data_IF_104197046070
#
_entry.id   IF_104197046070
#
_cell.length_a   1.000
_cell.length_b   1.000
_cell.length_c   1.000
_cell.angle_alpha   90.00
_cell.angle_beta   90.00
_cell.angle_gamma   90.00
#
_symmetry.space_group_name_H-M   'P 1'
#
loop_
_entity.id
_entity.type
_entity.pdbx_description
1 polymer ?
#
# COMPACT_ATOMS: atom_id res chain seq x y z
N UNK A 1 -11.07 8.29 -24.39
CA UNK A 1 -12.41 7.75 -24.41
C UNK A 1 -13.59 8.41 -23.68
N UNK A 2 -13.16 8.48 -22.33
CA UNK A 2 -14.32 9.30 -21.41
C UNK A 2 -14.53 10.84 -21.86
N UNK A 3 -13.01 11.70 -22.26
CA UNK A 3 -13.21 12.79 -22.79
C UNK A 3 -13.69 13.10 -24.15
N UNK A 4 -13.33 12.03 -25.00
CA UNK A 4 -14.44 12.15 -26.41
C UNK A 4 -15.86 12.39 -26.22
N UNK A 5 -16.07 11.46 -25.42
CA UNK A 5 -17.60 11.02 -25.30
C UNK A 5 -18.49 12.17 -24.72
N UNK A 6 -17.58 13.07 -23.56
CA UNK A 6 -18.16 14.35 -23.36
C UNK A 6 -18.09 15.13 -23.95
N UNK A 7 -16.49 15.97 -25.33
CA UNK A 7 -17.01 16.34 -26.41
C UNK A 7 -18.00 16.03 -27.41
N UNK A 8 -18.52 15.03 -27.41
CA UNK A 8 -19.23 14.40 -28.48
C UNK A 8 -20.89 14.63 -27.96
N UNK A 9 -20.98 14.36 -26.69
CA UNK A 9 -22.36 15.01 -26.00
C UNK A 9 -22.46 16.50 -25.92
N UNK A 10 -21.45 17.30 -25.95
CA UNK A 10 -21.51 18.64 -25.43
C UNK A 10 -21.52 19.26 -27.29
N UNK A 11 -20.88 18.59 -28.27
CA UNK A 11 -21.42 19.00 -29.55
C UNK A 11 -22.64 18.86 -30.28
N UNK A 12 -24.03 17.63 -29.50
CA UNK A 12 -25.03 17.58 -29.86
C UNK A 12 -26.18 18.51 -29.44
N UNK A 13 -25.58 19.55 -28.44
CA UNK A 13 -26.26 21.22 -27.66
C UNK A 13 -27.38 20.51 -27.31
N UNK A 14 -27.36 19.94 -26.47
CA UNK A 14 -28.54 19.10 -25.69
C UNK A 14 -29.04 20.39 -24.24
N UNK A 15 -28.04 21.83 -24.70
CA UNK A 15 -28.69 22.87 -23.09
C UNK A 15 -28.07 22.53 -22.14
N UNK A 16 -27.39 21.43 -22.03
CA UNK A 16 -26.42 21.30 -21.53
C UNK A 16 -25.03 21.11 -21.21
N UNK A 17 -24.08 21.09 -20.30
CA UNK A 17 -22.54 21.14 -20.72
C UNK A 17 -21.64 19.74 -19.74
N UNK A 18 -21.06 19.10 -19.84
CA UNK A 18 -20.11 17.95 -19.34
C UNK A 18 -18.77 18.77 -19.28
N UNK A 19 -18.54 18.73 -18.49
CA UNK A 19 -16.53 19.36 -17.86
C UNK A 19 -15.97 18.13 -17.31
N UNK A 20 -14.86 17.93 -17.43
CA UNK A 20 -14.40 16.75 -17.20
C UNK A 20 -13.13 17.69 -16.28
N UNK A 21 -12.93 17.40 -14.94
CA UNK A 21 -11.89 18.18 -14.69
C UNK A 21 -11.60 16.95 -13.79
N UNK A 22 -9.76 16.69 -14.00
CA UNK A 22 -8.87 15.91 -13.72
C UNK A 22 -8.53 16.10 -12.20
N UNK A 23 -8.99 15.37 -11.35
CA UNK A 23 -8.22 16.12 -9.94
C UNK A 23 -7.04 15.23 -9.15
N UNK A 24 -7.19 13.86 -9.34
CA UNK A 24 -5.83 13.32 -9.02
C UNK A 24 -5.71 12.30 -10.28
N UNK A 25 -4.44 11.79 -10.34
CA UNK A 25 -4.03 10.49 -10.96
C UNK A 25 -3.09 9.69 -10.40
N UNK A 26 -3.89 8.99 -9.55
CA UNK A 26 -3.21 7.36 -8.97
C UNK A 26 -2.56 6.40 -9.44
N UNK A 27 -1.26 6.67 -9.81
CA UNK A 27 -0.53 5.42 -10.29
C UNK A 27 0.08 4.19 -8.97
N UNK A 28 -0.18 2.95 -9.78
CA UNK A 28 0.13 1.73 -9.28
C UNK A 28 1.49 1.69 -8.45
N UNK A 29 1.92 1.41 -7.49
CA UNK A 29 3.10 1.37 -7.31
C UNK A 29 3.87 0.39 -8.02
N UNK A 30 5.03 0.30 -8.54
CA UNK A 30 5.54 -0.40 -9.02
C UNK A 30 6.57 -1.09 -8.09
N UNK A 31 7.22 -2.54 -7.88
CA UNK A 31 7.65 -2.83 -7.35
C UNK A 31 9.18 -2.39 -7.48
N UNK A 32 10.32 -2.38 -6.81
CA UNK A 32 11.52 -1.93 -7.56
C UNK A 32 12.69 -2.75 -7.08
N UNK A 33 14.07 -3.24 -7.50
CA UNK A 33 14.80 -3.86 -6.95
C UNK A 33 15.79 -3.89 -5.95
N UNK A 34 15.55 -2.57 -5.57
CA UNK A 34 15.59 -2.53 -4.07
C UNK A 34 14.75 -2.25 -3.03
N UNK A 35 14.48 -2.58 -3.50
CA UNK A 35 12.56 -3.30 -2.45
C UNK A 35 12.89 -4.78 -1.93
N UNK A 36 13.95 -5.56 -2.66
CA UNK A 36 14.14 -6.77 -2.03
C UNK A 36 14.85 -6.94 -0.71
N UNK A 37 16.14 -6.30 -0.40
CA UNK A 37 16.31 -6.37 1.30
C UNK A 37 15.53 -5.84 1.99
N UNK A 38 14.54 -4.90 1.77
CA UNK A 38 13.51 -4.59 2.91
C UNK A 38 12.57 -5.68 3.28
N UNK A 39 12.00 -6.01 2.16
CA UNK A 39 11.18 -7.36 2.13
C UNK A 39 11.73 -8.85 2.96
N UNK A 40 12.33 -8.80 2.02
CA UNK A 40 13.67 -10.20 2.99
C UNK A 40 14.28 -9.76 4.87
N UNK A 41 14.34 -8.94 4.85
CA UNK A 41 14.13 -8.45 6.51
C UNK A 41 13.24 -8.48 7.18
N UNK A 42 11.76 -7.65 6.23
CA UNK A 42 10.33 -8.06 6.79
C UNK A 42 9.98 -9.70 7.11
N UNK A 43 10.33 -10.53 6.01
CA UNK A 43 9.74 -12.25 6.15
C UNK A 43 10.89 -12.86 6.65
N UNK A 44 12.19 -12.59 7.05
CA UNK A 44 12.82 -13.06 8.18
C UNK A 44 12.57 -12.99 9.50
N UNK A 45 12.18 -11.77 9.93
CA UNK A 45 11.56 -11.44 11.33
C UNK A 45 10.38 -11.82 11.17
N UNK A 46 9.27 -11.58 9.94
CA UNK A 46 7.89 -12.55 10.41
C UNK A 46 8.02 -13.56 10.61
N UNK A 47 9.15 -14.33 9.71
CA UNK A 47 8.84 -15.55 10.44
C UNK A 47 9.04 -16.40 11.72
N UNK A 48 10.15 -15.56 12.08
CA UNK A 48 10.84 -15.72 13.33
C UNK A 48 9.46 -15.14 14.52
N UNK A 49 8.22 -14.27 14.07
CA UNK A 49 7.73 -13.90 14.94
C UNK A 49 6.30 -14.51 15.00
N UNK A 50 5.53 -15.05 13.80
CA UNK A 50 4.73 -15.46 13.52
C UNK A 50 4.56 -17.06 13.64
N UNK A 51 5.80 -17.87 13.34
CA UNK A 51 5.94 -18.85 13.25
C UNK A 51 6.03 -19.15 11.47
N UNK A 52 5.57 -18.93 10.75
CA UNK A 52 4.77 -19.12 9.13
C UNK A 52 5.18 -17.59 8.27
N UNK A 53 5.76 -18.18 7.10
CA UNK A 53 5.81 -17.44 6.04
C UNK A 53 4.99 -16.10 5.99
N UNK A 54 5.60 -14.88 6.16
CA UNK A 54 4.88 -14.01 4.86
C UNK A 54 4.95 -14.13 3.99
N UNK A 55 3.70 -13.82 3.24
CA UNK A 55 3.93 -13.75 1.67
C UNK A 55 4.20 -12.20 1.25
N UNK A 56 4.71 -11.82 0.14
CA UNK A 56 4.54 -10.79 -0.67
C UNK A 56 3.38 -10.86 -1.51
N UNK A 57 2.39 -9.38 -1.88
CA UNK A 57 1.16 -9.68 -2.40
C UNK A 57 0.66 -8.05 -3.02
N UNK A 58 0.11 -7.76 -3.79
CA UNK A 58 -0.14 -6.80 -4.57
C UNK A 58 -1.21 -6.43 -3.65
N UNK A 59 -2.09 -5.32 -3.01
CA UNK A 59 -3.06 -4.28 -2.84
C UNK A 59 -3.62 -3.38 -3.64
N UNK A 60 -5.04 -3.31 -4.21
CA UNK A 60 -5.56 -2.58 -4.74
C UNK A 60 -5.70 -1.16 -3.69
N UNK A 61 -5.29 -1.06 -2.87
CA UNK A 61 -5.63 0.13 -2.17
C UNK A 61 -4.58 1.31 -2.09
N UNK A 62 -5.05 2.49 -2.43
CA UNK A 62 -4.60 3.75 -2.42
C UNK A 62 -3.42 3.90 -1.49
N UNK A 63 -2.04 4.42 -1.50
CA UNK A 63 -1.44 4.95 -0.17
C UNK A 63 -0.07 5.64 -0.64
N UNK A 64 0.12 6.90 -0.50
CA UNK A 64 1.44 7.74 -0.46
C UNK A 64 2.87 7.21 -0.46
N UNK A 65 2.42 5.74 -0.52
CA UNK A 65 3.88 4.89 -0.74
C UNK A 65 4.59 5.20 -1.83
N UNK A 66 3.75 5.36 -2.81
CA UNK A 66 3.72 5.31 -4.34
C UNK A 66 4.31 6.32 -4.79
N UNK A 67 4.59 7.10 -3.92
CA UNK A 67 5.48 8.42 -3.95
C UNK A 67 6.69 8.27 -3.37
N UNK A 68 7.02 7.25 -2.72
CA UNK A 68 8.49 6.74 -2.63
C UNK A 68 8.56 6.31 -3.51
N UNK A 69 8.20 5.25 -4.25
CA UNK A 69 8.63 4.36 -5.55
C UNK A 69 9.00 5.31 -6.48
N UNK A 70 8.24 6.96 -6.90
CA UNK A 70 7.64 7.14 -7.81
C UNK A 70 9.34 8.42 -7.73
N UNK A 71 9.49 8.40 -6.71
CA UNK A 71 11.06 9.18 -6.23
C UNK A 71 12.03 7.99 -6.51
N UNK A 72 12.71 7.01 -6.71
CA UNK A 72 12.71 6.01 -6.73
C UNK A 72 13.53 5.76 -5.49
N UNK A 73 13.06 5.96 -4.06
CA UNK A 73 13.37 5.27 -3.15
C UNK A 73 12.27 3.89 -2.59
N UNK A 74 13.24 2.89 -2.31
CA UNK A 74 12.41 1.34 -2.14
C UNK A 74 11.52 1.61 -0.97
N UNK A 75 10.64 1.32 -1.33
CA UNK A 75 9.19 1.18 -0.17
C UNK A 75 8.49 -0.17 -0.11
N UNK A 76 8.01 -0.63 0.98
CA UNK A 76 7.01 -1.79 1.07
C UNK A 76 5.83 -1.32 2.10
N UNK A 77 4.74 -1.70 2.04
CA UNK A 77 3.66 -1.70 2.87
C UNK A 77 3.79 -2.93 4.05
N UNK A 78 3.76 -2.56 5.12
CA UNK A 78 3.71 -3.77 6.04
C UNK A 78 2.48 -3.47 6.76
N UNK A 79 1.58 -3.77 7.12
CA UNK A 79 0.32 -3.84 7.80
C UNK A 79 0.35 -4.25 9.55
N UNK A 80 0.04 -3.54 10.43
CA UNK A 80 -0.19 -3.99 11.45
C UNK A 80 -0.99 -4.66 12.17
N UNK A 81 -1.87 -5.68 11.69
CA UNK A 81 -3.19 -6.26 11.83
C UNK A 81 -3.57 -7.43 10.45
N UNK A 82 -5.13 -7.15 10.38
CA UNK A 82 -5.38 -8.32 9.98
C UNK A 82 -4.81 -8.69 8.52
N UNK A 83 -5.21 -9.93 8.26
CA UNK A 83 -4.49 -10.66 6.77
C UNK A 83 -5.75 -9.90 5.66
N UNK A 84 -6.81 -9.28 5.99
CA UNK A 84 -7.90 -8.78 5.14
C UNK A 84 -8.58 -7.66 5.50
N UNK A 85 -8.76 -6.52 4.62
CA UNK A 85 -9.88 -5.57 5.40
C UNK A 85 -11.77 -6.29 5.52
N UNK A 86 -11.85 -7.09 5.46
CA UNK A 86 -12.98 -7.83 5.60
C UNK A 86 -12.67 -8.08 7.16
N UNK A 87 -11.64 -8.87 7.85
CA UNK A 87 -11.06 -9.15 9.42
C UNK A 87 -11.31 -8.12 10.17
N UNK A 88 -10.79 -6.97 9.38
CA UNK A 88 -11.14 -5.60 10.35
C UNK A 88 -12.04 -4.20 10.16
N UNK A 89 -13.14 -5.02 9.72
CA UNK A 89 -14.03 -4.45 8.98
C UNK A 89 -13.60 -2.87 8.69
N UNK A 90 -12.65 -2.93 7.60
CA UNK A 90 -11.65 -2.01 7.32
C UNK A 90 -13.02 -0.48 6.60
N UNK A 91 -12.85 1.05 7.14
CA UNK A 91 -13.71 2.00 6.88
C UNK A 91 -14.84 1.41 7.28
N UNK A 92 -15.18 0.67 8.17
CA UNK A 92 -16.87 0.68 8.63
C UNK A 92 -16.40 1.61 9.89
N UNK A 93 -17.68 1.34 10.82
CA UNK A 93 -17.82 2.20 12.36
C UNK A 93 -17.49 0.99 13.20
N UNK A 94 -17.64 -0.30 13.04
CA UNK A 94 -16.48 -1.17 13.97
C UNK A 94 -15.39 -1.82 13.62
N UNK A 95 -14.66 -0.68 12.55
CA UNK A 95 -12.91 -0.91 12.51
C UNK A 95 -12.08 -1.51 13.55
N UNK A 96 -11.47 -2.58 13.49
CA UNK A 96 -11.05 -3.08 14.80
C UNK A 96 -9.39 -3.62 14.33
N UNK A 97 -8.71 -3.51 15.39
CA UNK A 97 -7.31 -4.08 15.61
C UNK A 97 -7.21 -5.32 16.39
N UNK A 98 -6.54 -6.30 16.73
CA UNK A 98 -6.14 -7.37 17.28
C UNK A 98 -4.78 -7.05 17.86
N UNK A 99 -4.81 -6.62 19.07
CA UNK A 99 -3.87 -6.15 20.01
C UNK A 99 -2.88 -6.99 19.97
N UNK A 100 -2.88 -8.25 20.04
CA UNK A 100 -1.84 -9.47 19.73
C UNK A 100 -1.10 -8.94 18.36
N UNK A 101 -1.69 -9.04 17.25
CA UNK A 101 -1.15 -8.63 15.85
C UNK A 101 -0.37 -7.42 15.73
N UNK A 102 -1.01 -6.23 16.28
CA UNK A 102 -0.27 -4.90 16.89
C UNK A 102 0.87 -5.66 17.25
N UNK A 103 1.00 -6.37 18.60
CA UNK A 103 2.49 -6.50 19.52
C UNK A 103 3.10 -7.02 18.27
N UNK A 104 2.83 -8.60 18.06
CA UNK A 104 3.58 -9.17 16.49
C UNK A 104 4.30 -7.72 15.85
N UNK A 105 3.02 -7.33 15.05
CA UNK A 105 4.00 -6.69 13.66
C UNK A 105 5.37 -5.47 14.19
N UNK A 106 4.65 -4.98 15.60
CA UNK A 106 6.23 -4.17 16.23
C UNK A 106 7.04 -4.72 16.38
N UNK A 107 7.07 -5.67 16.55
CA UNK A 107 8.42 -6.93 16.87
C UNK A 107 8.99 -7.45 15.66
N UNK A 108 8.13 -7.15 14.39
CA UNK A 108 8.74 -7.50 13.56
C UNK A 108 9.57 -5.94 12.79
N UNK A 109 8.85 -4.82 12.75
CA UNK A 109 8.52 -3.97 12.02
C UNK A 109 10.53 -3.30 13.03
N UNK A 110 10.44 -3.59 14.66
CA UNK A 110 11.43 -2.89 15.34
C UNK A 110 12.95 -3.67 15.10
N UNK A 111 12.84 -5.09 14.57
CA UNK A 111 13.88 -6.09 13.83
C UNK A 111 14.31 -5.91 12.97
N UNK A 112 13.36 -5.68 12.55
CA UNK A 112 13.73 -5.10 10.80
C UNK A 112 14.62 -3.42 10.77
N UNK A 113 14.18 -3.04 11.31
CA UNK A 113 15.01 -1.37 11.62
C UNK A 113 16.38 -1.62 11.77
N UNK A 114 16.19 -2.33 13.19
CA UNK A 114 17.25 -2.59 13.93
C UNK A 114 18.66 -3.40 13.09
N UNK A 115 18.03 -4.12 12.44
CA UNK A 115 18.94 -4.84 11.02
C UNK A 115 19.89 -3.71 9.79
N UNK A 116 18.46 -2.84 9.33
CA UNK A 116 18.95 -2.25 8.59
C UNK A 116 19.60 -1.06 8.65
N UNK A 117 19.46 -0.62 10.10
CA UNK A 117 20.32 0.27 10.48
C UNK A 117 21.59 0.42 11.48
N UNK A 118 21.94 -0.96 11.49
CA UNK A 118 22.82 -1.63 12.64
C UNK A 118 23.92 -1.64 11.27
N UNK A 119 25.45 -0.66 10.97
CA UNK A 119 26.36 -1.39 10.42
C UNK A 119 26.55 -2.69 10.51
N UNK A 120 26.80 -3.43 9.16
CA UNK A 120 27.37 -4.50 8.88
C UNK A 120 28.69 -4.71 9.72
N UNK A 121 29.10 -5.35 10.76
CA UNK A 121 30.66 -5.39 11.23
C UNK A 121 31.57 -5.86 10.17
#
# INVERSE_FOLDING_TARGET
>A
MIADAAAAFNQSGPGISIEIKRLLIANALQPMAGNQPLVDALQRHGLAVFGEPIPTSGTPLYTDVRLYGEAGVPAAIYGAGPRTVFESNAKRADEHLVLEDLRRATKVVARTLFDLLTPAA
#
